data_IF_553994431063
#
_entry.id   IF_553994431063
#
_cell.length_a   1.000
_cell.length_b   1.000
_cell.length_c   1.000
_cell.angle_alpha   90.00
_cell.angle_beta   90.00
_cell.angle_gamma   90.00
#
_symmetry.space_group_name_H-M   'P 1'
#
loop_
_entity.id
_entity.type
_entity.pdbx_description
1 polymer ?
#
# COMPACT_ATOMS: atom_id res chain seq x y z
N UNK A 1 -26.52 -7.28 42.30
CA UNK A 1 -26.71 -6.02 41.25
C UNK A 1 -25.62 -5.68 41.33
N UNK A 2 -24.35 -6.22 40.67
CA UNK A 2 -23.21 -5.35 41.17
C UNK A 2 -22.48 -4.95 39.56
N UNK A 3 -22.86 -3.40 39.79
CA UNK A 3 -21.99 -2.45 38.89
C UNK A 3 -20.41 -2.54 38.76
N UNK A 4 -20.47 -3.77 37.58
CA UNK A 4 -18.93 -3.33 36.88
C UNK A 4 -18.81 -1.85 36.65
N UNK A 5 -17.35 -1.47 37.79
CA UNK A 5 -16.58 -0.27 37.32
C UNK A 5 -16.16 -0.55 36.30
N UNK A 6 -15.91 0.47 35.31
CA UNK A 6 -15.35 0.46 33.79
C UNK A 6 -13.61 0.07 34.78
N UNK A 7 -12.89 -0.85 34.19
CA UNK A 7 -11.47 -0.50 33.79
C UNK A 7 -11.03 0.63 33.51
N UNK A 8 -10.52 0.90 34.52
CA UNK A 8 -9.62 2.29 34.38
C UNK A 8 -9.01 2.59 32.93
N UNK A 9 -9.12 3.21 32.19
CA UNK A 9 -8.19 3.72 31.00
C UNK A 9 -7.00 4.56 31.54
N UNK A 10 -5.30 3.98 31.14
CA UNK A 10 -4.60 4.76 31.67
C UNK A 10 -4.35 5.87 30.16
N UNK A 11 -3.56 7.19 30.67
CA UNK A 11 -3.38 8.05 29.54
C UNK A 11 -1.84 8.18 29.75
N UNK A 12 -1.01 7.91 28.28
CA UNK A 12 0.28 8.12 28.46
C UNK A 12 0.55 9.22 27.71
N UNK A 13 1.46 10.36 27.84
CA UNK A 13 2.02 11.35 26.89
C UNK A 13 2.85 11.11 25.71
N UNK A 14 2.55 11.52 24.43
CA UNK A 14 3.77 11.58 23.37
C UNK A 14 3.58 12.72 22.82
N UNK A 15 5.09 13.14 23.13
CA UNK A 15 5.32 14.80 22.35
C UNK A 15 5.54 14.41 20.61
N UNK A 16 5.14 15.10 19.93
CA UNK A 16 5.53 15.60 18.54
C UNK A 16 5.77 16.56 18.14
N UNK A 17 6.28 16.23 16.55
CA UNK A 17 6.71 17.75 15.97
C UNK A 17 6.16 17.99 14.64
N UNK A 18 5.69 19.33 15.19
CA UNK A 18 5.11 19.88 13.79
C UNK A 18 6.12 20.35 12.39
N UNK A 19 5.72 19.78 11.41
CA UNK A 19 6.22 20.44 9.98
C UNK A 19 6.01 21.03 9.53
N UNK A 20 6.28 22.39 8.86
CA UNK A 20 5.46 23.44 7.86
C UNK A 20 4.93 22.54 6.52
N UNK A 21 3.77 22.95 6.42
CA UNK A 21 3.27 22.27 4.67
C UNK A 21 4.36 22.04 3.46
N UNK A 22 5.59 23.24 3.69
CA UNK A 22 6.46 22.95 2.47
C UNK A 22 7.21 21.98 2.69
N UNK A 23 7.78 21.68 3.90
CA UNK A 23 8.47 20.86 4.29
C UNK A 23 8.65 19.73 3.97
N UNK A 24 7.48 18.55 3.31
CA UNK A 24 6.89 17.74 2.65
C UNK A 24 6.23 17.80 1.14
N UNK A 25 6.95 17.24 0.18
CA UNK A 25 6.50 17.35 -0.69
C UNK A 25 5.46 16.88 -1.06
N UNK A 26 4.77 17.62 -2.22
CA UNK A 26 3.32 17.57 -2.24
C UNK A 26 2.63 15.72 -2.99
N UNK A 27 1.59 15.08 -2.30
CA UNK A 27 1.13 14.09 -2.10
C UNK A 27 0.56 14.03 -4.09
N UNK A 28 0.60 12.81 -4.04
CA UNK A 28 0.24 12.47 -5.64
C UNK A 28 -1.25 12.04 -5.73
N UNK A 29 -2.25 13.35 -6.35
CA UNK A 29 -3.67 13.17 -5.88
C UNK A 29 -3.92 13.00 -7.62
N UNK A 30 -4.78 11.83 -8.26
CA UNK A 30 -4.64 11.89 -9.51
C UNK A 30 -5.62 11.02 -9.76
N UNK A 31 -6.93 11.07 -10.94
CA UNK A 31 -7.95 10.71 -11.50
C UNK A 31 -7.81 9.84 -12.61
N UNK A 32 -7.48 8.53 -13.04
CA UNK A 32 -7.12 7.99 -14.09
C UNK A 32 -7.34 6.52 -14.04
N UNK A 33 -7.48 6.20 -15.25
CA UNK A 33 -7.15 4.18 -15.52
C UNK A 33 -6.21 3.57 -14.38
N UNK A 34 -6.96 2.70 -13.82
CA UNK A 34 -6.25 1.47 -12.80
C UNK A 34 -5.86 0.25 -13.03
N UNK A 35 -4.83 -0.13 -13.17
CA UNK A 35 -4.58 -1.66 -13.55
C UNK A 35 -3.69 -2.25 -12.42
N UNK A 36 -4.14 -3.75 -12.01
CA UNK A 36 -4.21 -4.59 -10.75
C UNK A 36 -3.22 -5.65 -11.61
N UNK A 37 -1.45 -6.00 -11.72
CA UNK A 37 -1.42 -7.15 -12.28
C UNK A 37 -0.46 -8.03 -11.26
N UNK A 38 -0.94 -9.22 -10.70
CA UNK A 38 0.34 -10.19 -10.37
C UNK A 38 0.71 -11.54 -11.08
N UNK A 39 1.92 -11.67 -10.64
CA UNK A 39 1.94 -13.08 -11.15
C UNK A 39 2.16 -13.85 -10.08
N UNK A 40 1.50 -15.25 -9.72
CA UNK A 40 1.78 -15.89 -8.82
C UNK A 40 2.41 -17.67 -9.04
N UNK A 41 2.48 -18.07 -8.15
CA UNK A 41 3.04 -19.43 -8.40
C UNK A 41 2.48 -20.52 -7.29
N UNK A 42 0.82 -20.56 -7.08
CA UNK A 42 0.00 -21.52 -6.56
C UNK A 42 0.55 -23.04 -6.29
N UNK A 43 1.41 -23.22 -7.22
CA UNK A 43 1.77 -24.59 -7.01
C UNK A 43 3.61 -24.72 -5.75
N UNK A 44 3.86 -23.68 -5.22
CA UNK A 44 4.97 -23.89 -5.09
C UNK A 44 4.37 -23.16 -3.15
N UNK A 45 5.42 -24.07 -2.65
CA UNK A 45 5.19 -24.04 -1.12
C UNK A 45 5.94 -22.36 -0.85
N UNK A 46 4.95 -21.80 0.54
CA UNK A 46 5.11 -20.44 0.77
C UNK A 46 6.46 -20.59 1.73
N UNK A 47 7.31 -19.84 1.53
CA UNK A 47 8.58 -19.80 2.69
C UNK A 47 8.67 -18.43 3.46
N UNK A 48 8.16 -17.70 2.71
CA UNK A 48 8.13 -16.30 3.39
C UNK A 48 6.43 -16.12 3.98
N UNK A 49 6.64 -15.18 4.95
CA UNK A 49 5.03 -14.56 5.01
C UNK A 49 5.26 -13.14 5.27
N UNK A 50 4.70 -11.69 4.88
CA UNK A 50 4.95 -10.49 5.34
C UNK A 50 4.61 -10.40 6.74
N UNK A 51 5.41 -9.46 7.01
CA UNK A 51 5.07 -9.05 8.80
C UNK A 51 4.05 -8.08 8.80
N UNK A 52 3.74 -7.23 7.99
CA UNK A 52 2.66 -5.87 8.32
C UNK A 52 1.11 -6.61 8.31
N UNK A 53 0.57 -5.58 9.78
CA UNK A 53 -0.23 -5.78 10.48
C UNK A 53 -1.41 -4.76 9.05
N UNK A 54 -0.91 -3.70 8.98
CA UNK A 54 -2.08 -3.11 7.99
C UNK A 54 -1.83 -3.06 6.36
N UNK A 55 -2.58 -2.93 5.26
CA UNK A 55 -2.02 -3.16 3.61
C UNK A 55 -1.64 -2.00 3.48
N UNK A 56 -0.97 -1.70 2.80
CA UNK A 56 0.12 -0.12 2.19
C UNK A 56 -1.38 0.52 1.43
N UNK A 57 -2.26 -0.39 0.06
CA UNK A 57 -2.98 0.60 -0.31
C UNK A 57 -4.51 0.43 -0.18
N UNK A 58 -5.14 0.83 0.17
CA UNK A 58 -6.93 0.44 0.68
C UNK A 58 -7.48 1.43 -0.28
N UNK A 59 -8.34 0.08 -0.96
CA UNK A 59 -9.37 1.05 -2.59
C UNK A 59 -10.78 1.36 -1.98
N UNK A 60 -11.08 2.12 -1.83
CA UNK A 60 -12.80 2.58 -1.70
C UNK A 60 -13.39 3.69 -2.03
N UNK A 61 -14.83 3.90 -1.79
CA UNK A 61 -15.63 4.93 -2.46
C UNK A 61 -15.77 5.68 -1.25
N UNK A 62 -15.85 6.94 -1.54
CA UNK A 62 -16.23 7.88 -0.77
C UNK A 62 -17.12 9.53 -1.62
N UNK A 63 -18.49 9.77 -1.17
CA UNK A 63 -18.97 10.66 -2.17
C UNK A 63 -18.75 10.10 -3.68
N UNK A 64 -19.39 8.54 -3.71
CA UNK A 64 -19.54 8.97 -4.86
C UNK A 64 -18.15 8.39 -5.89
N UNK A 65 -16.76 8.65 -5.21
CA UNK A 65 -15.93 8.98 -6.03
C UNK A 65 -15.05 7.34 -5.50
N UNK A 66 -14.32 6.50 -6.29
CA UNK A 66 -13.67 5.48 -5.95
C UNK A 66 -12.19 5.69 -5.99
N UNK A 67 -11.64 5.40 -5.03
CA UNK A 67 -10.19 5.87 -4.40
C UNK A 67 -9.53 4.46 -4.43
N UNK A 68 -8.48 4.87 -4.69
CA UNK A 68 -7.16 4.09 -4.25
C UNK A 68 -6.12 4.59 -3.19
N UNK A 69 -6.24 4.27 -2.17
CA UNK A 69 -4.94 4.79 -1.06
C UNK A 69 -4.22 4.58 -0.77
N UNK A 70 -2.94 4.73 -1.16
CA UNK A 70 -1.61 4.61 -0.38
C UNK A 70 -1.12 5.01 0.55
N UNK A 71 -0.84 4.80 2.09
CA UNK A 71 -0.36 5.65 3.01
C UNK A 71 1.23 5.15 2.98
N UNK A 72 1.90 4.30 2.84
CA UNK A 72 3.21 4.15 2.38
C UNK A 72 3.50 4.46 1.33
N UNK A 73 4.96 5.04 0.93
CA UNK A 73 5.76 4.92 -0.29
C UNK A 73 5.70 3.82 -1.16
N UNK A 74 4.81 3.78 -2.00
CA UNK A 74 5.17 1.98 -2.91
C UNK A 74 5.94 2.26 -4.22
N UNK A 75 5.81 3.45 -4.88
CA UNK A 75 7.03 3.52 -6.15
C UNK A 75 8.35 3.68 -6.01
N UNK A 76 9.05 3.48 -7.07
CA UNK A 76 10.61 3.79 -7.04
C UNK A 76 10.83 5.52 -7.54
N UNK A 77 11.58 5.79 -7.14
CA UNK A 77 12.21 7.35 -7.05
C UNK A 77 12.41 7.89 -8.48
N UNK A 78 12.44 6.86 -9.47
CA UNK A 78 12.56 7.05 -11.18
C UNK A 78 11.40 7.07 -11.93
N UNK A 79 10.14 7.34 -11.58
CA UNK A 79 8.52 7.21 -12.05
C UNK A 79 8.27 8.51 -12.74
N UNK A 80 8.05 8.97 -13.90
CA UNK A 80 7.76 9.88 -14.40
C UNK A 80 6.72 10.86 -14.17
N UNK A 81 6.65 11.97 -14.27
CA UNK A 81 5.94 12.68 -13.90
C UNK A 81 4.97 12.95 -13.52
N UNK A 82 3.94 13.04 -12.39
CA UNK A 82 2.57 11.93 -12.49
C UNK A 82 1.54 13.06 -13.16
N UNK A 83 1.89 14.35 -13.63
CA UNK A 83 1.00 15.25 -14.50
C UNK A 83 0.66 14.41 -16.20
N UNK A 84 1.90 13.33 -16.04
CA UNK A 84 2.09 13.20 -17.39
C UNK A 84 1.36 11.45 -18.18
N UNK A 85 0.96 10.79 -16.60
CA UNK A 85 0.44 9.95 -16.17
C UNK A 85 -1.14 9.24 -16.97
N UNK A 86 -1.10 8.04 -18.02
CA UNK A 86 -2.04 7.98 -18.69
C UNK A 86 -2.79 7.04 -18.09
N UNK A 87 -1.85 6.10 -17.11
CA UNK A 87 -2.23 4.94 -16.44
C UNK A 87 -2.05 4.56 -15.19
N UNK A 88 -2.15 3.98 -14.18
CA UNK A 88 -1.29 3.67 -13.03
C UNK A 88 -1.55 2.44 -12.73
N UNK A 89 -0.45 1.64 -12.95
CA UNK A 89 -0.18 0.04 -12.83
C UNK A 89 0.30 -0.56 -11.33
N UNK A 90 -0.56 -1.47 -10.74
CA UNK A 90 -0.05 -1.71 -9.53
C UNK A 90 -0.03 -3.27 -9.69
N UNK A 91 1.39 -3.53 -9.10
CA UNK A 91 1.44 -4.79 -8.51
C UNK A 91 1.68 -5.24 -6.98
N UNK A 92 2.01 -6.49 -7.19
CA UNK A 92 2.33 -7.01 -5.38
C UNK A 92 4.00 -6.60 -4.95
N UNK A 93 4.39 -5.76 -6.29
CA UNK A 93 5.74 -5.60 -5.55
C UNK A 93 5.61 -3.57 -5.74
N UNK A 94 5.04 -3.11 -6.46
CA UNK A 94 5.26 -1.87 -6.66
C UNK A 94 3.91 -1.01 -7.48
N UNK A 95 3.77 0.13 -7.13
CA UNK A 95 3.02 0.53 -8.02
C UNK A 95 3.67 1.71 -8.89
N UNK A 96 3.24 1.68 -10.46
CA UNK A 96 4.19 2.61 -11.20
C UNK A 96 2.43 3.46 -12.22
N UNK A 97 3.59 5.33 -11.97
CA UNK A 97 3.15 5.13 -13.37
C UNK A 97 3.13 5.34 -14.98
N UNK A 98 2.60 5.28 -15.90
CA UNK A 98 3.19 5.12 -17.46
C UNK A 98 2.54 5.89 -17.82
N UNK A 99 3.36 6.96 -18.01
CA UNK A 99 3.47 8.06 -19.51
C UNK A 99 2.69 7.97 -20.71
N UNK A 100 3.19 7.05 -21.96
CA UNK A 100 2.67 6.70 -22.67
C UNK A 100 2.36 5.05 -22.89
N UNK A 101 1.95 4.90 -23.73
CA UNK A 101 1.40 3.14 -24.07
C UNK A 101 2.15 3.09 -25.79
N UNK A 102 2.83 1.98 -25.87
CA UNK A 102 2.58 0.96 -25.50
C UNK A 102 3.63 1.25 -24.51
N UNK A 103 3.43 0.21 -23.21
CA UNK A 103 5.13 0.32 -22.05
C UNK A 103 4.90 -1.32 -21.72
N UNK A 104 5.80 -2.02 -21.40
CA UNK A 104 5.89 -2.67 -20.30
C UNK A 104 5.33 -2.84 -18.98
N UNK A 105 5.27 -3.76 -18.47
CA UNK A 105 4.91 -4.09 -16.97
C UNK A 105 5.39 -3.55 -16.03
N UNK A 106 4.70 -2.73 -14.88
CA UNK A 106 5.98 -2.99 -13.66
C UNK A 106 6.22 -3.87 -13.44
N UNK A 107 7.50 -4.16 -12.17
CA UNK A 107 8.05 -5.57 -11.74
C UNK A 107 6.97 -6.13 -11.48
N UNK A 108 7.22 -7.66 -11.20
CA UNK A 108 6.52 -8.73 -11.39
C UNK A 108 7.13 -9.72 -10.01
N UNK A 109 8.30 -9.35 -10.00
CA UNK A 109 9.08 -10.62 -8.93
C UNK A 109 10.37 -9.64 -8.26
N UNK A 110 10.82 -9.73 -7.22
CA UNK A 110 11.74 -9.63 -6.60
C UNK A 110 13.37 -10.21 -6.77
N UNK A 111 14.10 -9.43 -7.70
CA UNK A 111 15.23 -9.66 -8.22
C UNK A 111 16.60 -9.51 -7.18
N UNK A 112 17.60 -10.19 -6.35
CA UNK A 112 18.74 -10.56 -5.88
C UNK A 112 20.27 -10.43 -7.11
N UNK A 113 20.96 -11.06 -5.96
CA UNK A 113 22.15 -11.33 -6.99
C UNK A 113 21.88 -12.56 -7.68
N UNK A 114 21.87 -13.53 -6.44
CA UNK A 114 21.49 -14.96 -7.13
C UNK A 114 20.66 -15.61 -7.12
N UNK A 115 18.85 -14.33 -6.80
CA UNK A 115 17.54 -15.24 -5.86
C UNK A 115 16.66 -14.02 -6.29
N UNK A 116 15.34 -15.23 -6.86
CA UNK A 116 14.29 -14.27 -7.38
C UNK A 116 13.38 -14.56 -6.39
N UNK A 117 12.44 -13.56 -5.33
CA UNK A 117 11.44 -13.95 -4.84
C UNK A 117 10.54 -13.48 -5.54
N UNK A 118 9.53 -14.66 -5.79
CA UNK A 118 8.12 -14.92 -6.41
C UNK A 118 6.87 -14.96 -5.49
N UNK A 119 5.65 -14.60 -6.13
CA UNK A 119 4.53 -14.50 -4.90
C UNK A 119 3.96 -16.20 -5.46
N UNK A 120 3.70 -16.46 -4.29
CA UNK A 120 3.21 -17.49 -3.82
C UNK A 120 1.38 -17.31 -4.10
N UNK A 121 0.57 -16.49 -2.86
CA UNK A 121 -0.44 -15.88 -2.95
C UNK A 121 0.18 -14.54 -2.72
N UNK A 122 -0.62 -13.63 -3.86
CA UNK A 122 -0.31 -12.64 -4.07
C UNK A 122 -1.49 -11.47 -3.88
N UNK A 123 -0.88 -10.33 -2.93
CA UNK A 123 -2.24 -9.36 -2.85
C UNK A 123 -1.35 -8.10 -2.88
N UNK A 124 -2.59 -7.06 -4.10
CA UNK A 124 -1.42 -5.88 -5.09
C UNK A 124 -2.27 -5.13 -3.46
N UNK A 125 -0.91 -3.87 -3.27
CA UNK A 125 -1.13 -3.51 -1.92
C UNK A 125 -0.98 -3.68 -0.63
N UNK A 126 -1.05 -4.89 -0.50
CA UNK A 126 -1.26 -5.78 0.85
C UNK A 126 0.47 -7.14 1.19
N UNK A 127 -0.18 -8.03 1.77
CA UNK A 127 0.89 -9.30 2.07
C UNK A 127 0.31 -9.73 1.26
N UNK A 128 1.50 -10.61 0.48
CA UNK A 128 1.88 -11.69 0.02
C UNK A 128 2.79 -12.90 0.41
N UNK A 129 2.06 -14.08 0.21
CA UNK A 129 2.76 -14.95 0.62
C UNK A 129 3.85 -15.27 -0.62
N UNK A 130 5.24 -15.53 -0.40
CA UNK A 130 6.37 -16.20 -1.29
C UNK A 130 7.31 -17.09 -1.32
N UNK A 131 8.15 -17.72 -2.00
CA UNK A 131 9.13 -18.42 -2.07
C UNK A 131 10.39 -18.00 -2.44
N UNK A 132 11.35 -18.24 -2.35
CA UNK A 132 12.71 -17.68 -2.74
C UNK A 132 12.92 -18.94 -4.00
N UNK A 133 13.55 -18.67 -5.29
CA UNK A 133 14.14 -19.44 -6.39
C UNK A 133 15.52 -19.19 -6.58
N UNK A 134 16.72 -19.56 -7.31
CA UNK A 134 17.57 -19.52 -7.68
C UNK A 134 17.50 -18.33 -8.90
N UNK A 135 17.00 -19.07 -9.62
CA UNK A 135 16.57 -18.32 -11.02
C UNK A 135 15.14 -17.95 -11.45
N UNK A 136 14.68 -17.08 -12.38
CA UNK A 136 13.56 -17.01 -12.97
C UNK A 136 12.87 -16.55 -14.28
N UNK A 137 12.81 -17.04 -15.18
CA UNK A 137 12.44 -16.17 -16.00
C UNK A 137 10.91 -16.06 -16.13
N UNK A 138 11.00 -14.26 -15.79
CA UNK A 138 9.39 -13.74 -15.88
C UNK A 138 9.03 -13.67 -17.40
N UNK A 139 7.36 -13.75 -17.05
CA UNK A 139 7.03 -13.53 -18.73
C UNK A 139 7.02 -12.15 -18.90
N UNK A 140 7.03 -12.22 -20.44
CA UNK A 140 6.92 -10.90 -21.17
C UNK A 140 5.31 -10.44 -21.43
N UNK A 141 5.13 -9.11 -20.66
CA UNK A 141 4.38 -8.88 -20.18
C UNK A 141 4.06 -7.05 -20.84
N UNK A 142 3.06 -6.54 -21.23
CA UNK A 142 3.08 -5.10 -21.74
C UNK A 142 1.38 -4.79 -22.11
N UNK A 143 1.58 -3.72 -21.81
CA UNK A 143 0.24 -2.84 -21.66
C UNK A 143 0.23 -2.05 -23.06
N UNK A 144 -0.74 -2.51 -23.80
CA UNK A 144 -0.51 -1.85 -25.30
C UNK A 144 -1.27 -0.52 -25.42
N UNK A 145 -2.08 -0.74 -24.79
CA UNK A 145 -3.45 0.41 -25.01
C UNK A 145 -4.73 0.61 -23.82
N UNK A 146 -4.52 1.40 -23.37
CA UNK A 146 -5.94 1.86 -22.02
C UNK A 146 -6.77 2.63 -22.57
N UNK A 147 -7.91 2.43 -22.16
CA UNK A 147 -9.34 3.50 -22.68
C UNK A 147 -10.13 3.43 -21.36
N UNK A 148 -11.09 4.18 -21.16
CA UNK A 148 -11.95 4.06 -20.16
C UNK A 148 -13.01 2.50 -20.10
N UNK A 149 -12.47 2.37 -20.99
CA UNK A 149 -13.67 0.65 -21.01
C UNK A 149 -12.87 -0.75 -20.89
N UNK A 150 -11.38 -0.44 -21.34
CA UNK A 150 -11.03 -2.22 -21.08
C UNK A 150 -9.34 -0.98 -21.59
N UNK A 151 -8.53 -2.46 -21.03
CA UNK A 151 -7.20 -2.45 -20.94
C UNK A 151 -6.99 -3.52 -22.28
N UNK A 152 -6.11 -3.26 -22.81
CA UNK A 152 -5.13 -3.99 -23.96
C UNK A 152 -4.14 -4.65 -23.30
N UNK A 153 -3.39 -5.73 -23.56
CA UNK A 153 -2.20 -6.26 -22.62
C UNK A 153 -1.63 -7.30 -23.63
N UNK A 154 -0.23 -7.87 -23.74
CA UNK A 154 0.49 -8.70 -24.37
C UNK A 154 0.89 -9.46 -23.33
N UNK A 155 0.83 -10.74 -23.06
CA UNK A 155 1.41 -11.65 -22.09
C UNK A 155 1.88 -12.93 -22.98
N UNK A 156 3.54 -13.21 -22.75
CA UNK A 156 4.16 -14.13 -23.81
C UNK A 156 4.09 -13.95 -24.85
N UNK A 157 3.62 -12.87 -25.78
CA UNK A 157 2.81 -12.91 -27.33
C UNK A 157 1.50 -12.93 -27.27
N UNK A 158 0.86 -13.48 -26.36
CA UNK A 158 -0.92 -13.15 -26.65
C UNK A 158 -1.79 -12.31 -25.82
N UNK A 159 -2.64 -11.48 -26.97
CA UNK A 159 -3.20 -10.58 -26.67
C UNK A 159 -4.82 -10.63 -25.51
N UNK A 160 -4.46 -10.05 -25.21
CA UNK A 160 -5.72 -9.54 -23.77
C UNK A 160 -6.36 -8.82 -23.68
N UNK A 161 -8.05 -8.21 -23.83
CA UNK A 161 -8.77 -7.02 -23.88
C UNK A 161 -9.43 -7.69 -21.96
N UNK A 162 -9.22 -6.76 -21.30
CA UNK A 162 -9.72 -6.80 -20.12
C UNK A 162 -10.71 -5.45 -19.71
N UNK A 163 -12.12 -5.82 -19.69
CA UNK A 163 -13.18 -4.95 -19.71
C UNK A 163 -13.38 -4.14 -18.26
N UNK A 164 -13.52 -2.50 -18.14
CA UNK A 164 -13.67 -2.13 -16.80
C UNK A 164 -14.78 -2.59 -15.82
N UNK A 165 -13.68 -3.28 -14.87
CA UNK A 165 -14.86 -4.20 -13.57
C UNK A 165 -14.33 -5.23 -13.49
N UNK A 166 -13.74 -5.45 -14.80
CA UNK A 166 -13.62 -7.44 -14.94
C UNK A 166 -12.29 -7.46 -13.90
N UNK A 167 -12.22 -9.06 -13.78
CA UNK A 167 -10.83 -9.57 -13.69
C UNK A 167 -10.69 -11.10 -14.43
N UNK A 168 -9.01 -11.23 -14.87
CA UNK A 168 -9.09 -12.35 -15.70
C UNK A 168 -7.97 -12.94 -14.99
N UNK A 169 -7.84 -14.09 -14.32
CA UNK A 169 -6.51 -15.07 -14.31
C UNK A 169 -6.00 -15.92 -15.83
N UNK A 170 -4.96 -15.25 -16.17
CA UNK A 170 -4.05 -15.89 -17.58
C UNK A 170 -3.05 -17.05 -16.86
N UNK A 171 -3.19 -17.79 -17.31
CA UNK A 171 -2.29 -19.03 -16.93
C UNK A 171 -1.08 -19.41 -17.98
N UNK A 172 0.20 -19.57 -17.84
CA UNK A 172 0.98 -19.29 -18.52
C UNK A 172 1.94 -20.81 -18.83
N UNK A 173 2.57 -20.81 -19.66
CA UNK A 173 3.20 -21.94 -19.75
C UNK A 173 3.95 -22.43 -18.76
N UNK A 174 4.11 -24.15 -18.55
CA UNK A 174 4.71 -24.87 -17.62
C UNK A 174 6.67 -23.88 -17.46
N UNK A 175 7.16 -23.47 -16.31
CA UNK A 175 8.33 -23.00 -16.00
C UNK A 175 9.06 -24.39 -14.97
N UNK A 176 10.44 -24.34 -15.42
CA UNK A 176 11.16 -25.36 -14.28
C UNK A 176 11.57 -24.22 -13.37
N UNK A 177 11.59 -24.08 -11.60
CA UNK A 177 12.30 -23.52 -11.05
C UNK A 177 13.02 -24.39 -10.12
N UNK A 178 14.23 -23.89 -9.41
CA UNK A 178 14.81 -24.62 -8.52
C UNK A 178 14.60 -23.75 -7.17
N UNK A 179 14.26 -24.20 -6.14
CA UNK A 179 13.69 -23.73 -4.91
C UNK A 179 15.39 -23.46 -4.45
N UNK A 180 15.51 -22.48 -3.49
CA UNK A 180 16.89 -22.04 -2.70
C UNK A 180 16.69 -22.87 -1.45
N UNK A 181 17.45 -23.67 -0.77
CA UNK A 181 17.29 -24.74 0.06
C UNK A 181 18.50 -25.60 0.50
N UNK A 182 19.31 -26.52 1.02
CA UNK A 182 20.05 -27.48 1.26
C UNK A 182 19.96 -28.57 0.33
N UNK A 183 18.30 -29.10 -0.27
CA UNK A 183 17.98 -29.61 -1.41
C UNK A 183 18.37 -29.39 -2.98
N UNK A 184 18.26 -28.38 -2.97
CA UNK A 184 18.17 -27.43 -4.54
C UNK A 184 17.15 -27.98 -5.34
N UNK A 185 16.05 -28.81 -4.78
CA UNK A 185 15.01 -29.36 -5.58
C UNK A 185 14.05 -28.39 -6.61
N UNK A 186 14.79 -29.12 -7.84
CA UNK A 186 13.62 -28.45 -8.94
C UNK A 186 12.38 -29.09 -9.13
N UNK A 187 11.49 -27.97 -9.56
CA UNK A 187 9.79 -28.43 -9.56
C UNK A 187 9.30 -27.51 -11.21
N UNK A 188 8.45 -28.24 -11.39
CA UNK A 188 7.91 -27.27 -12.41
C UNK A 188 6.44 -27.18 -11.48
N UNK A 189 6.28 -25.60 -12.17
CA UNK A 189 5.42 -24.83 -11.93
C UNK A 189 4.88 -23.99 -13.07
N UNK A 190 3.26 -24.09 -13.08
CA UNK A 190 2.55 -23.32 -14.19
C UNK A 190 2.04 -21.77 -13.73
N UNK A 191 2.74 -20.43 -13.40
CA UNK A 191 2.26 -19.87 -13.00
C UNK A 191 1.35 -19.12 -13.68
N UNK A 192 0.80 -18.16 -13.07
CA UNK A 192 -0.56 -17.37 -13.58
C UNK A 192 -0.47 -15.87 -13.36
N UNK A 193 -0.52 -14.72 -14.30
CA UNK A 193 -0.83 -13.63 -14.02
C UNK A 193 -2.48 -13.54 -13.44
N UNK A 194 -2.30 -12.79 -12.82
CA UNK A 194 -3.83 -12.18 -12.37
C UNK A 194 -3.80 -10.53 -12.53
N UNK A 195 -5.10 -10.79 -13.45
CA UNK A 195 -5.53 -9.00 -14.10
C UNK A 195 -6.36 -9.12 -13.33
N UNK A 196 -6.70 -7.39 -13.26
CA UNK A 196 -7.92 -6.73 -12.51
C UNK A 196 -7.94 -5.05 -13.17
N UNK A 197 -8.91 -4.76 -14.00
CA UNK A 197 -9.01 -3.46 -14.39
C UNK A 197 -9.99 -2.56 -13.76
N UNK A 198 -10.10 -2.22 -12.66
CA UNK A 198 -11.16 -1.78 -11.57
C UNK A 198 -12.30 -0.49 -12.80
N UNK A 199 -11.10 0.08 -13.50
CA UNK A 199 -11.67 0.82 -14.53
C UNK A 199 -10.83 2.14 -13.93
N UNK A 200 -11.32 3.87 -13.62
CA UNK A 200 -11.05 5.00 -13.37
C UNK A 200 -10.82 4.91 -11.61
N UNK A 201 -9.67 4.99 -11.36
CA UNK A 201 -9.78 5.69 -9.59
C UNK A 201 -9.04 7.08 -9.49
N UNK A 202 -9.55 7.50 -7.92
CA UNK A 202 -8.61 8.54 -7.72
C UNK A 202 -7.67 7.95 -6.68
N UNK A 203 -5.92 8.22 -7.21
CA UNK A 203 -5.02 7.49 -6.44
C UNK A 203 -4.43 8.33 -6.00
N UNK A 204 -4.26 8.29 -4.34
CA UNK A 204 -3.64 9.01 -3.26
C UNK A 204 -2.57 8.12 -3.42
N UNK A 205 -1.03 8.77 -3.53
CA UNK A 205 -0.52 8.43 -2.91
C UNK A 205 0.83 9.50 -2.42
N UNK A 206 1.78 9.24 -1.22
CA UNK A 206 3.12 10.06 -1.28
C UNK A 206 3.38 10.64 -2.24
N UNK A 207 4.41 11.54 -2.06
CA UNK A 207 5.19 12.16 -3.49
C UNK A 207 6.11 10.75 -3.97
N UNK A 208 6.94 11.02 -5.28
CA UNK A 208 7.74 10.35 -5.57
C UNK A 208 9.38 10.39 -4.62
N UNK A 209 9.78 8.92 -3.85
CA UNK A 209 10.53 8.61 -2.95
C UNK A 209 10.59 9.42 -1.91
N UNK A 210 8.73 10.02 -1.24
CA UNK A 210 8.45 10.23 0.24
C UNK A 210 9.17 9.57 1.05
N UNK A 211 9.66 10.14 2.32
CA UNK A 211 10.22 9.95 3.47
C UNK A 211 8.92 9.75 4.61
N UNK A 212 7.90 9.81 3.98
CA UNK A 212 6.51 10.33 4.94
C UNK A 212 5.36 9.57 4.25
N UNK A 213 4.94 8.98 5.38
CA UNK A 213 3.24 8.33 5.17
C UNK A 213 2.69 9.00 5.33
N UNK A 214 1.11 9.01 4.33
CA UNK A 214 0.42 9.88 3.76
C UNK A 214 -0.95 9.63 4.43
N UNK A 215 -2.00 10.09 4.90
CA UNK A 215 -3.30 9.94 5.67
C UNK A 215 -4.17 10.78 4.70
N UNK A 216 -5.53 10.86 5.12
CA UNK A 216 -6.54 11.59 5.36
C UNK A 216 -6.06 12.41 6.31
N UNK A 217 -7.01 13.66 6.16
CA UNK A 217 -6.88 15.19 7.08
C UNK A 217 -7.63 14.04 8.55
N UNK A 218 -8.99 13.45 8.00
CA UNK A 218 -9.44 12.50 8.86
C UNK A 218 -10.73 14.19 9.82
N UNK A 219 -10.62 14.76 9.63
CA UNK A 219 -11.08 16.31 9.68
C UNK A 219 -9.80 17.02 10.98
N UNK A 220 -9.27 16.85 10.98
CA UNK A 220 -8.40 16.75 12.29
C UNK A 220 -7.25 17.69 11.54
N UNK A 221 -7.21 19.09 12.85
CA UNK A 221 -6.80 20.11 12.45
C UNK A 221 -5.00 20.10 13.03
N UNK A 222 -4.15 20.06 12.24
CA UNK A 222 -2.94 19.40 13.06
C UNK A 222 -2.22 21.08 13.45
N UNK A 223 -2.69 21.84 13.26
CA UNK A 223 -1.86 22.92 13.94
C UNK A 223 -2.88 23.32 15.47
N UNK A 224 -3.97 22.55 15.89
CA UNK A 224 -4.96 22.67 17.15
C UNK A 224 -4.32 21.34 17.83
N UNK A 225 -4.14 20.54 17.40
CA UNK A 225 -3.67 19.31 18.19
C UNK A 225 -2.70 19.68 19.70
N UNK A 226 -2.95 19.15 20.90
CA UNK A 226 -2.17 19.44 21.98
C UNK A 226 -0.55 18.40 21.96
N UNK A 227 0.21 19.39 22.17
CA UNK A 227 1.76 18.91 22.57
C UNK A 227 1.88 19.26 23.91
N UNK A 228 2.20 18.02 24.80
CA UNK A 228 2.12 17.08 24.23
C UNK A 228 0.88 16.25 24.53
N UNK A 229 0.71 14.93 23.45
CA UNK A 229 -0.35 14.87 23.08
C UNK A 229 -0.78 13.37 24.38
N UNK A 230 -2.18 14.05 24.81
CA UNK A 230 -2.70 12.53 25.69
C UNK A 230 -3.28 11.19 24.97
N UNK A 231 -2.44 10.29 25.13
CA UNK A 231 -3.15 9.10 23.93
C UNK A 231 -3.87 8.06 25.38
N UNK A 232 -5.13 7.92 25.10
CA UNK A 232 -5.73 7.06 25.50
C UNK A 232 -5.07 5.29 25.33
N UNK A 233 -5.23 4.65 26.43
CA UNK A 233 -4.60 3.10 26.31
C UNK A 233 -5.66 1.85 27.05
N UNK A 234 -5.90 1.34 26.31
CA UNK A 234 -6.55 0.35 26.49
C UNK A 234 -5.64 -1.16 27.04
N UNK A 235 -5.79 -2.09 27.86
CA UNK A 235 -4.96 -3.79 28.23
C UNK A 235 -3.16 -2.81 27.71
N UNK A 236 -3.16 -1.61 28.54
CA UNK A 236 -1.36 -1.44 28.08
C UNK A 236 -0.98 -1.11 26.37
N UNK A 237 -2.32 -1.56 25.35
CA UNK A 237 -2.20 -0.60 23.86
C UNK A 237 -2.75 0.76 23.78
N UNK A 238 -2.39 1.17 22.68
CA UNK A 238 -3.50 2.34 22.18
C UNK A 238 -4.99 2.12 21.91
N UNK A 239 -5.51 2.90 22.48
CA UNK A 239 -6.97 2.52 22.31
C UNK A 239 -7.00 3.97 20.96
N UNK A 240 -7.24 3.43 19.55
CA UNK A 240 -7.36 4.26 18.77
C UNK A 240 -8.83 4.73 18.59
N UNK A 241 -9.94 4.06 19.40
CA UNK A 241 -11.38 4.77 19.46
C UNK A 241 -11.42 5.22 20.56
N UNK A 242 -10.76 5.61 21.45
CA UNK A 242 -11.12 6.61 22.26
C UNK A 242 -9.96 7.86 22.21
N UNK A 243 -8.45 7.59 21.12
CA UNK A 243 -8.18 8.59 20.67
C UNK A 243 -9.02 9.39 19.73
N UNK A 244 -9.79 8.91 18.89
CA UNK A 244 -10.49 9.38 17.95
C UNK A 244 -11.48 10.55 18.22
N UNK A 245 -12.07 10.19 19.74
CA UNK A 245 -12.77 10.80 19.88
C UNK A 245 -12.25 11.95 20.74
N UNK A 246 -11.33 11.33 21.57
CA UNK A 246 -10.46 12.46 22.02
C UNK A 246 -10.09 13.59 21.16
N UNK A 247 -9.79 13.65 20.22
CA UNK A 247 -9.26 14.26 18.64
C UNK A 247 -10.42 14.90 18.13
N UNK A 248 -12.03 14.46 18.54
CA UNK A 248 -12.89 14.76 17.57
C UNK A 248 -12.96 13.86 16.32
N UNK A 249 -12.52 12.80 15.96
CA UNK A 249 -12.67 12.21 14.62
C UNK A 249 -14.03 11.39 14.50
N UNK A 250 -14.90 11.73 13.99
CA UNK A 250 -16.29 10.90 13.95
C UNK A 250 -15.99 9.41 13.19
N UNK A 251 -15.54 8.44 13.69
CA UNK A 251 -15.07 7.21 12.77
C UNK A 251 -16.76 6.41 12.02
N UNK A 252 -17.57 6.79 13.18
CA UNK A 252 -19.09 6.02 13.08
C UNK A 252 -19.78 6.75 11.43
N UNK A 253 -18.79 7.66 10.73
CA UNK A 253 -19.84 8.57 9.55
C UNK A 253 -18.52 8.53 8.57
N UNK A 254 -17.45 7.49 8.85
CA UNK A 254 -16.37 7.28 8.10
C UNK A 254 -17.10 5.74 7.50
N UNK A 255 -16.55 5.09 6.41
CA UNK A 255 -16.45 4.25 5.59
C UNK A 255 -15.40 3.05 6.44
N UNK A 256 -15.57 2.05 6.37
CA UNK A 256 -14.66 0.93 6.96
C UNK A 256 -13.01 1.08 6.81
N UNK A 257 -12.87 1.47 5.15
CA UNK A 257 -11.61 1.60 4.51
C UNK A 257 -11.16 2.85 5.87
N UNK A 258 -11.47 3.63 5.48
CA UNK A 258 -10.73 5.31 6.12
C UNK A 258 -10.75 4.39 8.02
N UNK A 259 -11.62 4.18 8.56
CA UNK A 259 -11.15 3.62 9.81
C UNK A 259 -10.15 2.43 9.99
N UNK A 260 -9.52 2.03 8.74
CA UNK A 260 -8.16 1.11 8.83
C UNK A 260 -7.06 2.51 8.20
N UNK A 261 -7.55 3.26 7.63
CA UNK A 261 -6.28 4.07 8.10
C UNK A 261 -6.29 4.92 9.01
N UNK A 262 -6.98 5.61 9.65
CA UNK A 262 -7.18 5.99 11.06
C UNK A 262 -6.42 4.47 11.79
N UNK A 263 -6.45 3.39 12.37
CA UNK A 263 -6.05 2.68 12.71
C UNK A 263 -4.34 2.72 12.52
N UNK A 264 -4.11 2.63 11.26
CA UNK A 264 -2.68 2.61 10.88
C UNK A 264 -2.04 4.01 11.12
N UNK A 265 -2.64 5.10 10.91
CA UNK A 265 -2.32 6.69 11.70
C UNK A 265 -1.76 6.60 13.07
N UNK A 266 -3.15 6.10 14.12
CA UNK A 266 -3.04 6.56 15.48
C UNK A 266 -1.70 5.49 15.87
N UNK A 267 -1.70 3.81 15.34
CA UNK A 267 -0.71 3.33 15.78
C UNK A 267 0.70 3.40 15.19
N UNK A 268 1.14 4.26 14.25
CA UNK A 268 2.10 4.53 13.41
C UNK A 268 2.55 5.76 14.01
N UNK A 269 1.87 6.96 14.05
CA UNK A 269 2.05 8.27 14.99
C UNK A 269 2.43 7.74 16.60
N UNK A 270 1.66 7.17 17.30
CA UNK A 270 1.40 7.06 18.68
C UNK A 270 1.56 5.91 19.48
N UNK A 271 1.59 4.95 18.51
CA UNK A 271 1.92 3.51 19.31
C UNK A 271 3.08 3.12 20.44
N UNK A 272 2.90 2.52 21.32
CA UNK A 272 4.35 2.62 22.28
C UNK A 272 5.52 1.94 21.38
N UNK A 273 5.47 1.43 20.95
CA UNK A 273 6.32 0.25 20.15
C UNK A 273 7.04 1.31 18.92
N UNK A 274 7.13 2.55 19.02
CA UNK A 274 7.86 3.50 17.88
C UNK A 274 8.80 3.71 18.37
N UNK A 275 9.22 3.91 19.96
CA UNK A 275 10.88 4.98 20.49
C UNK A 275 11.22 6.14 19.21
N UNK A 276 10.29 6.51 18.80
CA UNK A 276 10.38 7.35 17.95
C UNK A 276 9.63 8.58 18.19
N UNK A 277 10.05 9.71 17.93
CA UNK A 277 9.28 11.21 17.95
C UNK A 277 8.10 11.45 16.48
N UNK A 278 7.03 11.47 16.39
CA UNK A 278 6.38 11.67 14.84
C UNK A 278 6.24 13.11 14.67
N UNK A 279 6.84 12.85 13.40
CA UNK A 279 6.33 14.75 12.78
C UNK A 279 5.34 14.56 11.94
N UNK A 280 4.55 15.67 12.34
CA UNK A 280 3.36 15.55 11.39
C UNK A 280 2.75 17.13 10.76
N UNK A 281 2.57 17.08 9.71
CA UNK A 281 2.18 18.32 8.55
C UNK A 281 1.01 18.04 8.02
N UNK A 282 0.34 18.80 8.07
CA UNK A 282 -0.98 19.35 7.35
C UNK A 282 -1.07 19.72 5.92
N UNK A 283 -0.58 19.22 4.91
CA UNK A 283 -0.59 19.24 3.53
C UNK A 283 -1.55 20.35 2.68
N UNK A 284 -1.16 21.34 1.84
CA UNK A 284 -2.10 22.24 0.89
C UNK A 284 -3.21 21.48 0.66
N UNK A 285 -3.25 20.19 0.06
CA UNK A 285 -4.10 19.16 -0.11
C UNK A 285 -5.67 18.78 0.94
N UNK A 286 -4.95 19.28 2.12
CA UNK A 286 -6.05 18.63 3.33
C UNK A 286 -4.99 17.23 3.55
N UNK A 287 -4.47 16.43 2.87
CA UNK A 287 -3.72 15.72 3.93
C UNK A 287 -2.62 15.70 5.23
N UNK A 288 -2.65 14.14 5.91
CA UNK A 288 -1.64 14.53 7.00
C UNK A 288 -0.32 13.66 6.03
N UNK A 289 0.73 14.50 5.94
CA UNK A 289 1.79 13.80 5.79
C UNK A 289 2.73 13.45 7.51
N UNK A 290 3.15 12.05 7.91
CA UNK A 290 3.67 11.81 8.94
C UNK A 290 5.04 11.13 8.68
N UNK A 291 6.13 11.52 9.57
CA UNK A 291 7.46 11.40 9.20
C UNK A 291 8.03 10.47 10.79
N UNK A 292 8.60 9.80 10.19
CA UNK A 292 9.10 8.49 11.93
C UNK A 292 10.33 8.81 12.19
N UNK A 293 10.94 10.00 12.97
CA UNK A 293 12.43 10.23 12.78
C UNK A 293 12.82 9.16 14.38
N UNK A 294 13.47 7.75 13.54
CA UNK A 294 14.52 7.30 14.58
C UNK A 294 15.27 7.64 15.56
N UNK A 295 15.00 7.58 16.85
CA UNK A 295 15.83 8.24 17.68
C UNK A 295 16.97 7.60 17.49
N UNK A 296 18.34 8.62 16.99
CA UNK A 296 19.65 8.21 17.24
C UNK A 296 19.89 7.62 18.52
N UNK A 297 20.20 6.21 18.88
CA UNK A 297 20.67 5.29 20.34
C UNK A 297 22.21 6.15 19.60
N UNK A 298 22.84 7.66 20.28
CA UNK A 298 24.52 7.68 20.48
C UNK A 298 25.18 6.57 21.41
#
# INVERSE_FOLDING_TARGET
MTERTPSGGSRETVEWRRLSPGELPSPIVRRLPYLELKLEHPELEPSGIGDRFFPDAVPYELDGTRRVFYWRPSMASSAGEPSDWELACATTHELRGVSSLPADAPRLVTRGDDRTVVAVDGTIGGESTTTVVSSYSVPDVSVENCSDSAVELTVDGAEYSIAAGERRQIALEERHVELVGEDGESTSVTPEIGVRFPGRRELHHPAHGATYRLFPSFDIDVDQLPNPLPIPTAARELDDTALAEALGVDLSRRPYPERVLWQAFAHTAFGRHTGAEPELAQLATGHIGLRIRESRTE
#
